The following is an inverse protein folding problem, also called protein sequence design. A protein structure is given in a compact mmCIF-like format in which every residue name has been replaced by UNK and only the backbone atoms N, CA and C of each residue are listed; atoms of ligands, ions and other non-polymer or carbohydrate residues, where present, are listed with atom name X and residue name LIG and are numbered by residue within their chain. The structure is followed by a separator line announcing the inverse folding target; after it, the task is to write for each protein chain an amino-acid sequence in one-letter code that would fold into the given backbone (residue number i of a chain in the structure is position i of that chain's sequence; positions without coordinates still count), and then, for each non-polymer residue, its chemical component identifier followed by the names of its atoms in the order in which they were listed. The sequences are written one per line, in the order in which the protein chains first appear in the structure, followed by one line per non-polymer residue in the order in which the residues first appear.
data_IF_061784128809
#
_entry.id   IF_061784128809
#
_cell.length_a   1.000
_cell.length_b   1.000
_cell.length_c   1.000
_cell.angle_alpha   90.00
_cell.angle_beta   90.00
_cell.angle_gamma   90.00
#
_symmetry.space_group_name_H-M   'P 1'
#
loop_
_entity.id
_entity.type
_entity.pdbx_description
1 polymer ?
#
# COMPACT_ATOMS: atom_id res chain seq x y z
N UNK A 1 3.96 -6.16 -44.28
CA UNK A 1 3.93 -6.38 -42.81
C UNK A 1 4.97 -6.23 -41.79
N UNK A 2 4.95 -5.20 -40.89
CA UNK A 2 5.28 -4.52 -40.69
C UNK A 2 4.87 -3.85 -39.06
N UNK A 3 3.70 -3.57 -39.42
CA UNK A 3 2.69 -2.35 -38.24
C UNK A 3 2.33 -3.54 -37.62
N UNK A 4 2.29 -5.05 -36.97
CA UNK A 4 2.10 -5.25 -35.96
C UNK A 4 3.00 -5.31 -34.59
N UNK A 5 4.40 -5.19 -34.83
CA UNK A 5 4.85 -5.44 -33.74
C UNK A 5 5.60 -4.34 -33.37
N UNK A 6 5.32 -2.99 -34.01
CA UNK A 6 4.97 -1.65 -33.14
C UNK A 6 3.86 -1.27 -32.37
N UNK A 7 2.75 -2.57 -32.32
CA UNK A 7 1.45 -2.17 -31.33
C UNK A 7 1.44 -3.03 -30.47
N UNK A 8 2.36 -4.20 -30.67
CA UNK A 8 3.10 -5.18 -29.15
C UNK A 8 3.74 -4.12 -28.11
N UNK A 9 5.30 -3.93 -28.92
CA UNK A 9 5.88 -3.08 -28.07
C UNK A 9 5.25 -1.92 -27.20
N UNK A 10 3.78 -0.97 -28.01
CA UNK A 10 3.47 -0.05 -27.14
C UNK A 10 2.66 -0.43 -26.50
N UNK A 11 1.63 -1.84 -26.23
CA UNK A 11 0.89 -2.24 -25.44
C UNK A 11 1.87 -2.79 -24.75
N UNK A 12 2.65 -3.19 -24.17
CA UNK A 12 3.47 -3.66 -23.41
C UNK A 12 3.99 -2.76 -22.65
N UNK A 13 4.48 -1.40 -22.89
CA UNK A 13 4.89 -0.19 -22.09
C UNK A 13 3.73 0.35 -21.28
N UNK A 14 2.55 0.29 -21.98
CA UNK A 14 1.47 0.86 -21.19
C UNK A 14 0.72 -0.14 -20.32
N UNK A 15 0.71 -1.09 -20.41
CA UNK A 15 0.59 -2.39 -19.35
C UNK A 15 1.49 -2.47 -18.50
N UNK A 16 3.15 -2.44 -18.71
CA UNK A 16 4.00 -1.26 -17.55
C UNK A 16 3.55 -0.64 -16.55
N UNK A 17 3.63 0.28 -17.16
CA UNK A 17 3.18 2.12 -16.72
C UNK A 17 1.93 1.74 -15.98
N UNK A 18 1.12 1.06 -16.50
CA UNK A 18 -0.27 0.59 -15.62
C UNK A 18 -0.34 0.08 -14.78
N UNK A 19 0.74 -1.27 -14.82
CA UNK A 19 0.78 -1.72 -13.22
C UNK A 19 1.73 -1.07 -12.09
N UNK A 20 2.44 -0.08 -12.66
CA UNK A 20 3.71 0.67 -11.90
C UNK A 20 2.11 1.54 -11.26
N UNK A 21 1.20 2.04 -11.88
CA UNK A 21 0.35 3.49 -11.61
C UNK A 21 -0.55 2.56 -10.27
N UNK A 22 -0.82 1.38 -10.59
CA UNK A 22 -1.85 1.27 -10.00
C UNK A 22 -1.29 0.47 -8.78
N UNK A 23 0.14 -0.35 -8.43
CA UNK A 23 0.69 -0.02 -7.37
C UNK A 23 0.65 0.97 -6.29
N UNK A 24 1.08 2.37 -7.31
CA UNK A 24 1.54 3.59 -6.44
C UNK A 24 0.17 3.93 -5.83
N UNK A 25 -1.35 3.53 -6.68
CA UNK A 25 -2.19 3.96 -5.91
C UNK A 25 -2.86 3.36 -5.12
N UNK A 26 -2.65 2.05 -4.72
CA UNK A 26 -2.62 0.81 -4.24
C UNK A 26 -2.00 1.14 -2.71
N UNK A 27 -0.76 1.86 -2.53
CA UNK A 27 0.53 1.83 -1.94
C UNK A 27 0.06 2.64 -1.32
N UNK A 28 -0.50 4.14 -1.82
CA UNK A 28 -0.98 5.27 -1.02
C UNK A 28 -2.44 5.20 -0.58
N UNK A 29 -3.46 4.24 -0.96
CA UNK A 29 -4.46 3.91 -0.28
C UNK A 29 -4.55 2.97 1.17
N UNK A 30 -3.24 1.92 1.14
CA UNK A 30 -2.66 1.05 2.12
C UNK A 30 -2.33 2.22 3.67
N UNK A 31 -1.76 3.57 3.02
CA UNK A 31 -0.68 4.51 4.29
C UNK A 31 -1.99 5.26 4.70
N UNK A 32 -2.92 5.76 3.50
CA UNK A 32 -4.21 6.81 4.05
C UNK A 32 -5.16 5.70 5.01
N UNK A 33 -5.00 4.75 4.76
CA UNK A 33 -6.43 3.84 5.60
C UNK A 33 -5.60 3.79 6.60
N UNK A 34 -4.24 3.32 7.18
CA UNK A 34 -3.45 3.12 8.31
C UNK A 34 -3.47 4.56 9.33
N UNK A 35 -3.37 5.67 8.18
CA UNK A 35 -2.95 7.48 8.98
C UNK A 35 -4.71 7.50 9.41
N UNK A 36 -5.47 7.45 8.93
CA UNK A 36 -6.88 7.85 9.52
C UNK A 36 -7.16 7.13 10.15
N UNK A 37 -6.69 5.13 10.43
CA UNK A 37 -7.05 4.45 11.15
C UNK A 37 -6.47 5.44 12.78
N UNK A 38 -4.84 5.68 12.25
CA UNK A 38 -3.96 6.04 13.52
C UNK A 38 -4.70 7.68 14.46
N UNK A 39 -5.35 8.28 13.12
CA UNK A 39 -5.55 9.64 13.36
C UNK A 39 -7.00 9.27 14.35
N UNK A 40 -8.14 8.58 14.08
CA UNK A 40 -9.00 7.97 14.89
C UNK A 40 -8.87 7.40 16.18
N UNK A 41 -7.43 6.65 16.20
CA UNK A 41 -7.34 5.70 17.06
C UNK A 41 -6.56 6.82 18.54
N UNK A 42 -7.51 7.92 18.97
CA UNK A 42 -7.41 8.36 19.88
C UNK A 42 -6.70 7.96 21.59
N UNK A 43 -7.29 6.58 21.93
CA UNK A 43 -7.01 5.78 22.94
C UNK A 43 -6.47 4.60 22.26
N UNK A 44 -5.02 4.14 22.25
CA UNK A 44 -4.24 3.41 21.75
C UNK A 44 -4.68 2.22 22.77
N UNK A 45 -5.29 0.94 22.81
CA UNK A 45 -5.17 0.26 23.29
C UNK A 45 -4.11 -0.98 23.15
N UNK A 46 -3.17 -1.01 24.48
CA UNK A 46 -1.52 -1.55 23.65
C UNK A 46 -2.00 -2.73 24.40
N UNK A 47 -1.20 -4.17 23.20
CA UNK A 47 -1.45 -5.17 23.37
C UNK A 47 -0.06 -5.56 23.59
N UNK A 48 0.86 -6.41 24.11
CA UNK A 48 2.28 -7.11 24.03
C UNK A 48 2.05 -7.83 23.29
N UNK A 49 2.60 -7.94 22.26
CA UNK A 49 2.78 -8.90 21.15
C UNK A 49 4.16 -9.67 21.49
N UNK A 50 4.13 -11.36 21.78
CA UNK A 50 5.53 -12.23 21.87
C UNK A 50 6.58 -11.82 21.09
N UNK A 51 6.52 -11.60 19.81
CA UNK A 51 7.46 -11.13 18.89
C UNK A 51 7.85 -9.90 18.55
N UNK A 52 7.07 -9.16 18.62
CA UNK A 52 6.96 -7.72 18.17
C UNK A 52 6.79 -6.55 19.06
N UNK A 53 6.76 -6.70 20.19
CA UNK A 53 6.70 -5.87 21.57
C UNK A 53 5.60 -5.53 21.53
N UNK A 54 4.93 -4.34 21.97
CA UNK A 54 3.82 -3.49 22.48
C UNK A 54 3.25 -3.11 20.81
N UNK A 55 1.80 -3.43 20.88
CA UNK A 55 1.13 -3.11 19.34
C UNK A 55 0.03 -2.54 19.85
N UNK A 56 -0.88 -1.26 19.36
CA UNK A 56 -2.02 -0.61 19.62
C UNK A 56 -2.79 -2.34 18.94
N UNK A 57 -3.70 -2.53 19.17
CA UNK A 57 -4.37 -3.59 18.94
C UNK A 57 -5.53 -3.12 17.68
N UNK A 58 -5.49 -1.95 18.02
CA UNK A 58 -6.87 -1.24 16.82
C UNK A 58 -6.39 -0.74 15.67
N UNK A 59 -5.24 0.14 15.51
CA UNK A 59 -4.28 0.76 14.74
C UNK A 59 -3.08 0.14 13.98
N UNK A 60 -2.68 -0.93 14.82
CA UNK A 60 -1.30 -1.11 14.63
C UNK A 60 -0.17 -0.74 14.99
N UNK A 61 -0.30 0.47 15.47
CA UNK A 61 0.80 1.62 16.01
C UNK A 61 1.86 1.03 16.87
N UNK A 62 3.03 0.74 16.96
CA UNK A 62 4.06 0.51 17.88
C UNK A 62 4.32 1.47 18.36
N UNK A 63 4.63 1.92 19.76
CA UNK A 63 4.88 2.90 20.73
C UNK A 63 6.74 2.57 20.52
N UNK A 64 7.19 3.73 19.77
CA UNK A 64 8.39 4.25 19.39
C UNK A 64 9.26 4.74 20.76
#
# INVERSE_FOLDING_TARGET
MNLTWLDASLLSVLFGLGSVLVQSLSRRGALEGKEKQQAACRRHDWVRLESRGLVCQRCGKIPG
#
